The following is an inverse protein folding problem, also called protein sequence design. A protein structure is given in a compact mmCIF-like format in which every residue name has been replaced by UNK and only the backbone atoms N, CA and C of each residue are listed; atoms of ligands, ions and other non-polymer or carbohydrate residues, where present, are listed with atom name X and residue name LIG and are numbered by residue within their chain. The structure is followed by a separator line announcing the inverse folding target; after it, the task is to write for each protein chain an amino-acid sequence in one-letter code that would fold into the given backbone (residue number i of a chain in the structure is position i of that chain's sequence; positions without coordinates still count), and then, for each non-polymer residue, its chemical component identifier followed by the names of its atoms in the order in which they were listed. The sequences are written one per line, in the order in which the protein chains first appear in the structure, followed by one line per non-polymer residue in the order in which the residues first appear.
data_IF_871602852003
#
_entry.id   IF_871602852003
#
_cell.length_a   1.000
_cell.length_b   1.000
_cell.length_c   1.000
_cell.angle_alpha   90.00
_cell.angle_beta   90.00
_cell.angle_gamma   90.00
#
_symmetry.space_group_name_H-M   'P 1'
#
loop_
_entity.id
_entity.type
_entity.pdbx_description
1 polymer ?
#
# COMPACT_ATOMS: atom_id res chain seq x y z
N UNK A 1 4.49 60.82 -20.46
CA UNK A 1 5.68 60.62 -21.03
C UNK A 1 6.46 59.06 -21.03
N UNK A 2 6.96 58.89 -22.52
CA UNK A 2 7.16 57.23 -22.52
C UNK A 2 8.94 57.66 -22.23
N UNK A 3 9.33 56.48 -21.90
CA UNK A 3 11.02 56.07 -21.83
C UNK A 3 11.00 54.61 -21.74
N UNK A 4 10.78 53.91 -22.88
CA UNK A 4 12.14 53.13 -23.66
C UNK A 4 12.97 52.56 -22.77
N UNK A 5 13.21 51.79 -22.38
CA UNK A 5 14.83 51.02 -22.64
C UNK A 5 14.80 49.45 -22.44
N UNK A 6 15.07 48.67 -23.24
CA UNK A 6 15.88 47.35 -23.52
C UNK A 6 16.51 47.18 -22.60
N UNK A 7 17.10 45.64 -22.43
CA UNK A 7 18.57 45.62 -22.66
C UNK A 7 18.41 44.25 -21.66
N UNK A 8 18.73 43.66 -23.40
CA UNK A 8 18.86 42.08 -23.43
C UNK A 8 19.82 41.72 -22.89
N UNK A 9 20.36 40.69 -22.32
CA UNK A 9 21.43 40.28 -22.37
C UNK A 9 21.29 38.56 -22.31
N UNK A 10 22.08 37.67 -23.48
CA UNK A 10 21.85 36.33 -23.81
C UNK A 10 23.82 36.18 -23.20
N UNK A 11 23.71 35.16 -22.52
CA UNK A 11 25.20 34.94 -22.20
C UNK A 11 25.36 33.88 -23.47
N UNK A 12 27.15 33.51 -23.61
CA UNK A 12 27.70 33.35 -24.97
C UNK A 12 27.46 31.32 -25.23
N UNK A 13 27.46 31.59 -26.60
CA UNK A 13 28.22 30.32 -27.30
C UNK A 13 29.18 29.83 -26.86
N UNK A 14 29.33 28.91 -26.45
CA UNK A 14 30.57 28.08 -26.54
C UNK A 14 31.02 26.54 -27.70
N UNK A 15 31.75 27.10 -28.62
CA UNK A 15 31.85 26.49 -29.99
C UNK A 15 32.92 25.41 -29.38
N UNK A 16 33.35 24.24 -30.14
CA UNK A 16 34.51 23.68 -30.33
C UNK A 16 34.50 22.27 -29.60
N UNK A 17 34.43 21.13 -29.71
CA UNK A 17 35.92 20.33 -29.76
C UNK A 17 35.43 18.98 -30.86
N UNK A 18 35.52 18.77 -31.89
CA UNK A 18 35.88 17.81 -32.65
C UNK A 18 37.07 17.47 -32.48
N UNK A 19 37.08 15.44 -32.15
CA UNK A 19 38.17 14.54 -31.57
C UNK A 19 37.66 13.51 -32.20
N UNK A 20 38.04 12.96 -33.48
CA UNK A 20 38.42 11.39 -33.85
C UNK A 20 38.23 10.38 -33.21
N UNK A 21 37.81 9.59 -34.27
CA UNK A 21 37.57 8.57 -34.05
C UNK A 21 39.09 7.47 -34.10
N UNK A 22 39.20 6.55 -33.61
CA UNK A 22 40.04 5.62 -34.56
C UNK A 22 38.42 3.98 -34.54
N UNK A 23 38.36 3.76 -35.86
CA UNK A 23 38.68 2.22 -35.71
C UNK A 23 39.63 1.19 -35.16
N UNK A 24 38.96 0.21 -34.96
CA UNK A 24 39.90 -0.95 -35.33
C UNK A 24 39.01 -1.90 -35.75
N UNK A 25 39.13 -2.48 -36.95
CA UNK A 25 39.35 -3.72 -37.20
C UNK A 25 38.23 -4.79 -37.39
N UNK A 26 37.74 -5.42 -37.99
CA UNK A 26 36.99 -6.81 -38.20
C UNK A 26 37.80 -8.07 -37.75
N UNK A 27 36.77 -9.00 -37.62
CA UNK A 27 37.55 -10.71 -37.70
C UNK A 27 37.54 -11.02 -36.14
N UNK A 28 35.76 -11.81 -35.42
CA UNK A 28 35.76 -12.83 -35.99
C UNK A 28 34.31 -13.84 -36.03
N UNK A 29 34.16 -14.27 -37.05
CA UNK A 29 32.78 -15.27 -37.15
C UNK A 29 32.26 -16.05 -36.02
N UNK A 30 31.49 -16.40 -35.70
CA UNK A 30 31.27 -17.69 -34.97
C UNK A 30 30.01 -17.65 -35.15
N UNK A 31 29.20 -18.68 -35.60
CA UNK A 31 27.86 -19.25 -36.27
C UNK A 31 26.55 -18.87 -35.38
N UNK A 32 25.56 -18.04 -35.47
CA UNK A 32 24.42 -18.38 -35.12
C UNK A 32 23.87 -19.74 -34.93
N UNK A 33 23.40 -19.94 -33.48
CA UNK A 33 22.30 -21.27 -33.14
C UNK A 33 21.25 -20.63 -33.20
N UNK A 34 20.42 -21.15 -33.99
CA UNK A 34 18.90 -21.11 -34.36
C UNK A 34 18.28 -21.28 -32.93
N UNK A 35 17.69 -20.18 -31.95
CA UNK A 35 16.46 -20.34 -31.39
C UNK A 35 15.38 -20.90 -31.79
N UNK A 36 14.95 -22.39 -32.01
CA UNK A 36 13.61 -22.46 -32.67
C UNK A 36 12.55 -22.23 -31.99
N UNK A 37 11.65 -21.57 -33.35
CA UNK A 37 10.67 -20.34 -32.97
C UNK A 37 9.07 -21.47 -32.31
N UNK A 38 9.18 -21.00 -31.17
CA UNK A 38 7.80 -21.66 -30.37
C UNK A 38 6.59 -20.97 -30.98
N UNK A 39 6.05 -21.30 -32.28
CA UNK A 39 4.60 -20.79 -32.30
C UNK A 39 3.79 -20.79 -31.31
N UNK A 40 3.40 -19.69 -30.69
CA UNK A 40 2.36 -19.90 -29.45
C UNK A 40 1.28 -18.75 -30.80
N UNK A 41 0.44 -20.17 -30.54
CA UNK A 41 -1.06 -20.04 -31.22
C UNK A 41 -2.00 -18.66 -30.86
N UNK A 42 -1.91 -17.47 -31.61
CA UNK A 42 -2.64 -16.38 -30.53
C UNK A 42 -4.31 -16.53 -31.06
N UNK A 43 -4.89 -16.69 -30.05
CA UNK A 43 -6.39 -17.20 -30.12
C UNK A 43 -7.09 -15.86 -31.09
N UNK A 44 -7.32 -16.15 -31.91
CA UNK A 44 -8.52 -15.07 -32.66
C UNK A 44 -9.51 -14.98 -31.94
N UNK A 45 -10.00 -13.66 -32.04
CA UNK A 45 -11.48 -12.93 -31.37
C UNK A 45 -12.27 -13.50 -32.44
N UNK A 46 -13.10 -14.61 -32.26
CA UNK A 46 -14.21 -14.93 -33.39
C UNK A 46 -14.98 -13.60 -32.58
N UNK A 47 -15.33 -12.39 -33.82
CA UNK A 47 -16.88 -12.19 -33.83
C UNK A 47 -17.73 -12.95 -34.47
N UNK A 48 -19.15 -13.31 -33.95
CA UNK A 48 -20.12 -13.66 -34.33
C UNK A 48 -21.46 -12.68 -33.98
N UNK A 49 -21.45 -11.88 -34.55
CA UNK A 49 -22.86 -11.12 -34.80
C UNK A 49 -23.91 -12.15 -35.11
N UNK A 50 -24.95 -12.05 -34.44
CA UNK A 50 -25.92 -12.27 -34.91
C UNK A 50 -27.55 -12.57 -33.73
N UNK A 51 -27.87 -11.45 -33.48
CA UNK A 51 -29.29 -11.04 -34.31
C UNK A 51 -30.17 -11.83 -33.36
N UNK A 52 -31.28 -11.28 -32.82
CA UNK A 52 -33.14 -11.42 -32.50
C UNK A 52 -33.25 -12.67 -31.70
N UNK A 53 -33.85 -12.90 -30.44
CA UNK A 53 -35.47 -12.79 -30.32
C UNK A 53 -35.38 -12.37 -28.84
N UNK A 54 -37.11 -12.37 -29.06
CA UNK A 54 -37.88 -11.71 -27.82
C UNK A 54 -38.35 -12.77 -26.21
N UNK A 55 -39.40 -12.16 -25.47
CA UNK A 55 -39.57 -12.60 -24.74
C UNK A 55 -39.01 -12.87 -23.44
N UNK A 56 -39.57 -12.74 -22.04
CA UNK A 56 -40.82 -11.82 -21.46
C UNK A 56 -40.83 -11.30 -20.15
N UNK A 57 -41.08 -10.42 -19.54
CA UNK A 57 -41.58 -10.25 -18.14
C UNK A 57 -41.81 -11.04 -17.40
N UNK A 58 -40.62 -11.14 -16.00
CA UNK A 58 -40.78 -12.50 -14.80
C UNK A 58 -40.72 -11.47 -13.54
N UNK A 59 -41.64 -11.02 -13.03
CA UNK A 59 -41.88 -10.00 -11.64
C UNK A 59 -41.12 -11.08 -10.65
N UNK A 60 -40.28 -9.88 -10.03
CA UNK A 60 -40.55 -10.54 -8.15
C UNK A 60 -41.27 -10.52 -7.18
N UNK A 61 -41.63 -11.41 -7.11
CA UNK A 61 -42.59 -10.58 -5.83
C UNK A 61 -42.09 -10.12 -4.20
N UNK A 62 -43.57 -9.51 -3.81
CA UNK A 62 -42.67 -8.94 -2.54
C UNK A 62 -42.74 -9.48 -1.17
N UNK A 63 -41.43 -9.30 -0.68
CA UNK A 63 -40.77 -10.47 0.64
C UNK A 63 -42.68 -10.06 1.72
N UNK A 64 -42.68 -11.35 2.49
CA UNK A 64 -43.79 -11.18 3.65
C UNK A 64 -43.60 -10.17 4.28
N UNK A 65 -44.12 -9.15 5.01
CA UNK A 65 -44.42 -8.39 5.94
C UNK A 65 -44.48 -9.18 7.41
N UNK A 66 -43.81 -9.21 8.51
CA UNK A 66 -43.72 -10.14 9.48
C UNK A 66 -43.15 -9.37 11.21
N UNK A 67 -44.14 -8.76 11.53
CA UNK A 67 -44.71 -8.49 12.64
C UNK A 67 -43.44 -8.99 13.27
N UNK A 68 -43.44 -8.12 14.93
CA UNK A 68 -43.27 -8.00 16.15
C UNK A 68 -43.40 -8.99 16.77
N UNK A 69 -42.92 -9.96 17.80
CA UNK A 69 -42.77 -8.53 18.91
C UNK A 69 -41.63 -9.58 20.05
N UNK A 70 -41.75 -8.77 21.34
CA UNK A 70 -41.39 -8.82 22.77
C UNK A 70 -39.96 -8.33 23.27
N UNK A 71 -39.97 -7.43 24.68
CA UNK A 71 -38.90 -7.54 25.56
C UNK A 71 -39.32 -8.47 26.52
N UNK A 72 -37.63 -9.09 26.73
CA UNK A 72 -37.59 -9.26 28.86
C UNK A 72 -36.39 -8.13 28.73
N UNK A 73 -37.19 -7.67 30.42
CA UNK A 73 -36.28 -7.19 31.55
C UNK A 73 -34.84 -7.53 31.65
N UNK A 74 -34.59 -7.05 32.63
CA UNK A 74 -33.85 -6.87 33.61
C UNK A 74 -31.98 -7.05 33.04
N UNK A 75 -30.79 -6.49 34.08
CA UNK A 75 -30.26 -7.09 35.26
C UNK A 75 -29.91 -6.41 36.71
N UNK A 76 -30.00 -7.35 37.58
CA UNK A 76 -29.86 -6.74 38.88
C UNK A 76 -29.10 -6.37 39.09
N UNK A 77 -28.80 -5.14 40.16
CA UNK A 77 -28.15 -5.03 40.81
C UNK A 77 -27.05 -5.79 42.06
N UNK A 78 -25.78 -5.29 41.68
CA UNK A 78 -24.90 -6.36 42.25
C UNK A 78 -24.91 -5.09 44.13
N UNK A 79 -25.06 -6.03 44.63
CA UNK A 79 -24.63 -5.63 46.56
C UNK A 79 -23.41 -4.76 46.87
N UNK A 80 -23.55 -3.82 47.74
CA UNK A 80 -22.15 -3.11 48.34
C UNK A 80 -22.01 -4.23 49.10
N UNK A 81 -20.45 -4.51 48.73
CA UNK A 81 -19.68 -4.84 49.94
C UNK A 81 -18.42 -4.41 50.42
N UNK A 82 -18.86 -4.55 52.09
CA UNK A 82 -18.36 -3.46 52.98
C UNK A 82 -17.23 -3.92 53.18
N UNK A 83 -16.63 -2.38 53.80
CA UNK A 83 -15.16 -1.79 53.34
C UNK A 83 -14.39 -2.44 54.52
N UNK A 84 -13.31 -2.65 54.15
CA UNK A 84 -11.90 -3.57 54.94
C UNK A 84 -11.01 -2.56 55.37
N UNK A 85 -10.52 -2.28 56.32
CA UNK A 85 -9.95 -1.24 56.94
C UNK A 85 -8.58 -1.09 56.02
N UNK A 86 -7.88 0.36 55.81
CA UNK A 86 -6.72 0.83 55.44
C UNK A 86 -5.48 0.27 56.13
N UNK A 87 -4.62 -0.17 55.83
CA UNK A 87 -3.08 -0.09 56.14
C UNK A 87 -2.82 1.40 56.15
N UNK A 88 -1.45 1.78 56.91
CA UNK A 88 -0.95 2.99 56.22
C UNK A 88 -0.23 3.08 55.20
N UNK A 89 0.32 4.33 54.42
CA UNK A 89 0.83 4.61 53.27
C UNK A 89 2.38 4.15 53.31
N UNK A 90 3.09 3.03 53.04
CA UNK A 90 4.22 2.88 52.84
C UNK A 90 4.87 4.65 51.67
N UNK A 91 5.70 5.14 51.55
CA UNK A 91 5.80 5.60 50.67
C UNK A 91 6.41 5.92 49.79
N UNK A 92 5.61 5.85 48.42
CA UNK A 92 6.25 5.79 46.98
C UNK A 92 7.12 6.35 47.08
N UNK A 93 8.79 6.29 46.44
CA UNK A 93 9.98 6.79 46.04
C UNK A 93 9.45 7.33 45.14
N UNK A 94 9.52 8.78 45.31
CA UNK A 94 8.96 9.71 44.27
C UNK A 94 9.46 9.60 42.45
N UNK A 95 9.13 9.13 41.78
CA UNK A 95 9.23 8.64 40.13
C UNK A 95 10.79 10.64 39.77
N UNK A 96 11.51 10.30 39.97
CA UNK A 96 12.19 11.59 38.94
C UNK A 96 11.61 11.48 37.74
N UNK A 97 11.12 12.71 37.76
CA UNK A 97 10.39 12.77 36.10
C UNK A 97 11.66 12.78 35.28
N UNK A 98 11.03 11.68 34.05
CA UNK A 98 11.86 11.47 33.28
C UNK A 98 12.78 12.59 32.62
N UNK A 99 14.16 13.17 33.01
CA UNK A 99 14.76 14.09 32.04
C UNK A 99 14.45 14.20 30.65
N UNK A 100 14.04 15.00 29.76
CA UNK A 100 14.12 15.13 28.61
C UNK A 100 15.11 14.93 28.05
N UNK A 101 15.23 13.64 27.46
CA UNK A 101 16.20 13.40 26.59
C UNK A 101 15.99 13.56 25.62
N UNK A 102 16.84 14.36 25.31
CA UNK A 102 16.96 15.77 23.65
C UNK A 102 16.37 14.12 22.84
N UNK A 103 15.84 14.68 21.96
CA UNK A 103 14.99 13.42 21.01
C UNK A 103 15.90 13.74 19.90
N UNK A 104 17.38 12.61 19.82
CA UNK A 104 18.59 12.30 18.94
C UNK A 104 17.54 12.72 17.27
N UNK A 105 18.08 14.22 16.99
CA UNK A 105 17.05 14.21 15.82
C UNK A 105 17.57 13.20 14.68
N UNK A 106 17.04 12.40 14.28
CA UNK A 106 16.79 11.09 13.48
C UNK A 106 16.81 11.99 12.25
N UNK A 107 18.29 11.98 12.02
CA UNK A 107 18.42 12.79 10.21
C UNK A 107 17.69 12.37 9.53
N UNK A 108 16.79 12.62 8.18
CA UNK A 108 15.65 11.86 7.60
C UNK A 108 16.82 11.09 6.88
N UNK A 109 16.61 9.31 6.85
CA UNK A 109 17.09 8.71 6.06
C UNK A 109 17.17 9.14 4.87
N UNK A 110 18.57 9.11 4.23
CA UNK A 110 18.77 9.39 2.84
C UNK A 110 17.82 8.93 1.59
N UNK A 111 16.92 9.26 1.05
CA UNK A 111 16.38 8.54 0.01
C UNK A 111 17.38 7.27 -0.91
N UNK A 112 17.12 6.28 -1.22
CA UNK A 112 18.23 5.52 -1.84
C UNK A 112 18.49 6.34 -3.19
N UNK A 113 19.72 6.45 -3.61
CA UNK A 113 20.04 7.08 -4.93
C UNK A 113 19.71 6.21 -6.28
N UNK A 114 18.60 7.23 -7.29
CA UNK A 114 18.17 6.53 -8.25
C UNK A 114 19.10 6.58 -8.66
N UNK A 115 20.17 5.60 -8.45
CA UNK A 115 20.96 5.02 -9.83
C UNK A 115 20.25 5.01 -11.09
N UNK A 116 20.99 5.00 -12.18
CA UNK A 116 20.00 3.83 -13.38
C UNK A 116 20.29 2.39 -13.35
N UNK A 117 18.96 1.58 -12.69
CA UNK A 117 18.46 0.53 -12.51
C UNK A 117 18.58 -0.22 -14.15
N UNK A 118 19.64 -0.95 -14.25
CA UNK A 118 19.40 -1.30 -15.51
C UNK A 118 19.13 -2.69 -15.81
N UNK A 119 19.07 -3.81 -14.33
CA UNK A 119 18.75 -4.92 -14.25
C UNK A 119 17.11 -5.21 -13.81
N UNK A 120 16.21 -6.15 -14.29
CA UNK A 120 14.92 -6.45 -13.32
C UNK A 120 15.38 -6.85 -11.56
N UNK A 121 16.36 -7.98 -11.38
CA UNK A 121 16.49 -7.62 -10.24
C UNK A 121 17.00 -6.19 -8.96
N UNK A 122 17.76 -5.05 -9.97
CA UNK A 122 18.13 -4.06 -8.87
C UNK A 122 16.75 -2.91 -8.91
N UNK A 123 16.23 -3.31 -10.03
CA UNK A 123 14.83 -2.04 -10.12
C UNK A 123 13.55 -3.04 -8.58
N UNK A 124 13.48 -4.94 -8.76
CA UNK A 124 12.68 -5.14 -8.12
C UNK A 124 13.28 -4.83 -6.52
N UNK A 125 14.68 -4.65 -6.32
CA UNK A 125 15.24 -4.99 -4.83
C UNK A 125 15.10 -3.22 -4.53
N UNK A 126 15.16 -2.36 -5.56
CA UNK A 126 14.67 -0.62 -5.26
C UNK A 126 13.28 -0.62 -4.63
N UNK A 127 12.17 -1.07 -5.89
CA UNK A 127 10.69 -0.98 -5.23
C UNK A 127 10.38 -1.83 -4.02
N UNK A 128 11.22 -2.56 -3.76
CA UNK A 128 10.88 -3.16 -2.15
C UNK A 128 11.41 -2.44 -1.46
N UNK A 129 12.53 -1.65 -1.79
CA UNK A 129 13.24 -1.04 -0.49
C UNK A 129 12.13 0.95 -0.21
N UNK A 130 11.12 0.93 -1.55
CA UNK A 130 10.08 2.42 -1.37
C UNK A 130 9.48 1.49 -0.56
N UNK A 131 8.68 0.58 -1.03
CA UNK A 131 7.57 -0.07 -0.07
C UNK A 131 8.47 -0.41 1.45
N UNK A 132 8.92 -0.77 1.27
CA UNK A 132 9.42 -0.97 3.16
C UNK A 132 9.30 0.23 3.77
N UNK A 133 10.05 1.69 3.33
CA UNK A 133 10.39 3.04 3.44
C UNK A 133 9.01 3.43 3.50
N UNK A 134 7.86 3.08 2.77
CA UNK A 134 6.44 3.79 2.72
C UNK A 134 5.41 3.07 4.03
N UNK A 135 6.10 1.86 3.97
CA UNK A 135 5.20 1.09 5.65
C UNK A 135 5.90 1.51 6.67
N UNK A 136 7.16 2.00 6.77
CA UNK A 136 7.49 2.49 7.97
C UNK A 136 7.23 3.92 8.67
N UNK A 137 7.02 4.77 7.23
CA UNK A 137 6.70 6.26 7.33
C UNK A 137 4.60 5.98 7.63
N UNK A 138 4.16 5.38 7.21
CA UNK A 138 2.69 4.83 7.75
C UNK A 138 2.91 4.17 9.20
N UNK A 139 3.52 3.24 9.81
CA UNK A 139 3.55 2.73 11.21
C UNK A 139 4.10 3.81 12.25
N UNK A 140 5.41 5.21 11.46
CA UNK A 140 5.14 5.92 12.73
C UNK A 140 4.71 7.51 12.18
N UNK A 141 3.48 7.00 11.98
CA UNK A 141 2.43 8.77 11.45
C UNK A 141 2.93 9.37 10.99
N UNK A 142 4.58 9.26 9.80
CA UNK A 142 5.21 11.10 9.31
C UNK A 142 4.67 10.62 7.94
N UNK A 143 3.60 10.04 7.16
CA UNK A 143 3.01 10.32 5.77
C UNK A 143 2.32 11.51 5.82
N UNK A 144 2.70 12.40 5.34
CA UNK A 144 1.93 13.52 5.35
C UNK A 144 1.97 13.79 4.19
N UNK A 145 1.28 15.05 3.30
CA UNK A 145 1.04 15.52 2.30
C UNK A 145 2.48 16.30 1.69
N UNK A 146 3.03 16.68 2.69
CA UNK A 146 4.30 16.97 2.24
C UNK A 146 5.80 16.08 2.69
N UNK A 147 5.45 14.80 2.84
CA UNK A 147 6.25 14.11 3.02
C UNK A 147 6.95 14.10 1.79
N UNK A 148 8.26 13.67 2.00
CA UNK A 148 9.11 13.75 0.67
C UNK A 148 8.52 12.38 -0.08
N UNK A 149 8.19 10.84 0.18
CA UNK A 149 7.95 9.89 0.02
C UNK A 149 6.61 10.17 -0.91
N UNK A 150 5.73 11.02 -0.72
CA UNK A 150 4.86 11.82 -1.17
C UNK A 150 4.63 12.47 -2.58
N UNK A 151 5.89 12.93 -2.24
CA UNK A 151 6.01 13.88 -4.10
C UNK A 151 6.75 13.16 -4.92
N UNK A 152 7.76 11.89 -4.05
CA UNK A 152 9.21 11.45 -4.93
C UNK A 152 8.08 10.13 -5.24
N UNK A 153 7.46 9.51 -4.54
CA UNK A 153 7.31 7.95 -4.84
C UNK A 153 5.64 7.40 -4.94
N UNK A 154 4.68 8.25 -4.76
CA UNK A 154 3.80 8.16 -4.69
C UNK A 154 2.87 9.14 -6.22
N UNK A 155 2.23 8.22 -7.02
CA UNK A 155 1.57 9.15 -8.08
C UNK A 155 0.07 10.07 -7.52
N UNK A 156 0.22 11.31 -8.06
CA UNK A 156 -1.29 11.81 -7.80
C UNK A 156 -2.22 11.26 -8.23
N UNK A 157 -2.52 10.04 -8.78
CA UNK A 157 -3.53 9.18 -9.56
C UNK A 157 -3.27 7.83 -8.71
N UNK A 158 -3.09 7.89 -7.35
CA UNK A 158 -2.86 6.95 -6.89
C UNK A 158 -4.16 6.30 -6.47
N UNK A 159 -4.37 5.13 -7.03
CA UNK A 159 -5.21 4.04 -6.28
C UNK A 159 -5.50 3.41 -5.51
N UNK A 160 -6.21 3.15 -4.03
CA UNK A 160 -5.83 2.83 -2.99
C UNK A 160 -7.05 2.28 -2.26
N UNK A 161 -7.17 0.30 -2.32
CA UNK A 161 -8.33 -0.38 -2.49
C UNK A 161 -7.77 -1.49 -1.42
N UNK A 162 -8.80 -1.37 -0.28
CA UNK A 162 -8.51 -2.58 0.93
C UNK A 162 -9.68 -2.55 1.76
N UNK A 163 -9.45 -4.05 1.70
CA UNK A 163 -10.48 -4.30 2.74
C UNK A 163 -11.05 -3.42 4.18
N UNK A 164 -10.57 -2.47 4.49
CA UNK A 164 -10.85 -1.81 5.60
C UNK A 164 -10.58 -0.50 5.35
N UNK A 165 -11.01 0.53 3.99
CA UNK A 165 -11.04 1.51 3.97
C UNK A 165 -12.05 1.81 2.16
N UNK A 166 -12.68 2.48 1.87
CA UNK A 166 -13.41 2.30 0.85
C UNK A 166 -12.30 2.82 -0.05
N UNK A 167 -12.67 2.48 -1.69
CA UNK A 167 -12.20 2.62 -2.35
C UNK A 167 -11.59 4.31 -2.47
N UNK A 168 -10.17 4.15 -3.07
CA UNK A 168 -9.91 5.65 -3.42
C UNK A 168 -9.25 6.18 -5.04
N UNK A 169 -9.68 7.38 -5.09
CA UNK A 169 -9.18 7.24 -6.70
C UNK A 169 -8.21 8.77 -7.19
N UNK A 170 -7.59 8.81 -5.99
CA UNK A 170 -6.25 10.35 -5.68
C UNK A 170 -5.67 9.94 -4.34
N UNK A 171 -4.20 10.62 -4.91
CA UNK A 171 -3.40 10.53 -3.68
C UNK A 171 -3.73 11.45 -2.75
N UNK A 172 -4.48 12.67 -2.46
CA UNK A 172 -4.92 13.37 -1.80
C UNK A 172 -6.45 12.52 -1.16
N UNK A 173 -6.89 11.51 -1.70
CA UNK A 173 -8.23 11.10 -1.02
C UNK A 173 -7.29 9.89 -0.39
N UNK A 174 -6.45 9.25 -0.78
CA UNK A 174 -5.87 8.20 -0.04
C UNK A 174 -5.04 8.50 1.21
N UNK A 175 -4.66 9.20 1.30
CA UNK A 175 -4.06 10.02 2.00
C UNK A 175 -4.85 10.00 3.62
N UNK A 176 -6.09 10.98 3.23
CA UNK A 176 -7.36 11.83 4.11
C UNK A 176 -7.63 10.31 4.65
N UNK A 177 -8.44 9.18 3.72
CA UNK A 177 -8.36 8.06 4.37
C UNK A 177 -7.37 7.40 5.22
N UNK A 178 -6.14 7.00 4.61
CA UNK A 178 -5.66 6.79 5.63
C UNK A 178 -4.92 7.40 6.83
N UNK A 179 -5.10 9.03 6.84
CA UNK A 179 -4.95 10.04 8.30
C UNK A 179 -6.14 8.99 9.12
N UNK A 180 -7.29 8.89 8.75
CA UNK A 180 -8.81 8.71 9.39
C UNK A 180 -8.09 7.43 9.72
N UNK A 181 -8.14 6.12 9.27
CA UNK A 181 -7.91 4.75 9.71
C UNK A 181 -6.91 4.65 11.00
N UNK A 182 -6.03 5.79 11.00
CA UNK A 182 -4.83 5.93 12.02
C UNK A 182 -5.51 6.74 12.84
N UNK A 183 -5.92 7.42 13.46
CA UNK A 183 -6.69 8.22 14.26
C UNK A 183 -7.53 7.36 14.69
N UNK A 184 -8.83 6.69 14.10
CA UNK A 184 -9.71 6.16 14.54
C UNK A 184 -8.91 4.93 15.59
N UNK A 185 -7.75 4.07 15.08
CA UNK A 185 -6.70 3.23 15.36
C UNK A 185 -5.50 3.27 15.73
N UNK A 186 -5.25 4.24 16.96
CA UNK A 186 -4.52 4.04 17.42
C UNK A 186 -3.35 3.13 17.39
N UNK A 187 -3.64 1.99 17.91
CA UNK A 187 -2.73 0.12 17.53
C UNK A 187 -2.77 -0.08 16.52
N UNK A 188 -3.32 0.63 15.50
CA UNK A 188 -2.86 0.40 13.97
C UNK A 188 -1.54 0.13 13.62
N UNK A 189 -0.71 -1.12 13.18
CA UNK A 189 0.50 -1.40 12.89
C UNK A 189 0.54 -2.73 11.93
N UNK A 190 1.48 -1.95 10.90
CA UNK A 190 1.87 -2.92 9.94
C UNK A 190 2.86 -4.28 9.85
N UNK A 191 3.17 -4.71 9.84
CA UNK A 191 4.29 -5.81 10.03
C UNK A 191 4.55 -6.45 8.68
N UNK A 192 5.28 -6.22 7.80
CA UNK A 192 5.86 -6.96 6.86
C UNK A 192 6.65 -8.14 6.80
N UNK A 193 5.83 -9.24 6.44
CA UNK A 193 6.40 -10.50 6.58
C UNK A 193 7.18 -11.08 5.40
N UNK A 194 6.58 -10.58 4.57
CA UNK A 194 7.11 -11.09 3.27
C UNK A 194 7.27 -9.91 2.20
N UNK A 195 8.16 -10.02 1.64
CA UNK A 195 8.20 -8.51 0.19
C UNK A 195 8.82 -9.49 -0.97
N UNK A 196 8.43 -9.36 -2.21
CA UNK A 196 9.13 -9.74 -3.79
C UNK A 196 8.86 -8.52 -4.50
N UNK A 197 9.70 -7.79 -5.03
CA UNK A 197 9.20 -7.77 -6.56
C UNK A 197 9.22 -8.41 -7.59
N UNK A 198 8.13 -7.85 -8.47
CA UNK A 198 8.17 -8.90 -9.42
C UNK A 198 8.18 -7.48 -10.99
N UNK A 199 9.34 -7.16 -11.67
CA UNK A 199 9.55 -6.80 -12.99
C UNK A 199 8.71 -7.41 -14.31
N UNK A 200 7.54 -6.81 -14.18
CA UNK A 200 6.50 -7.36 -15.55
C UNK A 200 7.08 -6.97 -17.03
N UNK A 201 7.18 -5.29 -17.19
CA UNK A 201 7.98 -4.96 -18.02
C UNK A 201 8.73 -3.64 -18.28
N UNK A 202 10.12 -3.88 -18.38
CA UNK A 202 10.83 -3.14 -18.19
C UNK A 202 10.43 -2.08 -19.37
N UNK A 203 10.57 -2.24 -20.48
CA UNK A 203 10.69 -1.49 -21.84
C UNK A 203 9.03 -1.06 -21.23
N UNK A 204 7.70 -1.22 -21.20
CA UNK A 204 6.52 -0.60 -21.09
C UNK A 204 6.90 -0.03 -19.34
N UNK A 205 7.62 -0.05 -18.54
CA UNK A 205 7.95 0.90 -17.09
C UNK A 205 6.48 0.06 -16.41
N UNK A 206 6.60 -1.13 -15.93
CA UNK A 206 5.32 -1.34 -15.32
C UNK A 206 5.85 -2.58 -14.45
N UNK A 207 6.08 -2.68 -13.23
CA UNK A 207 6.29 -3.24 -12.41
C UNK A 207 5.17 -3.70 -11.31
N UNK A 208 5.14 -4.88 -10.11
CA UNK A 208 4.01 -4.86 -9.05
C UNK A 208 5.12 -5.46 -8.10
N UNK A 209 5.00 -4.71 -6.92
CA UNK A 209 5.40 -5.71 -5.75
C UNK A 209 4.21 -6.27 -4.84
N UNK A 210 4.94 -7.64 -4.32
CA UNK A 210 3.52 -8.78 -3.48
C UNK A 210 3.89 -8.58 -2.35
N UNK A 211 3.29 -8.18 -1.17
CA UNK A 211 3.37 -8.05 0.06
C UNK A 211 3.21 -8.88 1.26
N UNK A 212 3.37 -9.67 1.80
CA UNK A 212 2.80 -10.37 2.88
C UNK A 212 2.77 -9.63 4.01
N UNK A 213 1.79 -8.88 4.74
CA UNK A 213 1.75 -7.76 5.46
C UNK A 213 1.13 -8.57 6.98
N UNK A 214 1.50 -8.43 8.36
CA UNK A 214 0.75 -9.18 9.45
C UNK A 214 0.26 -7.16 9.89
N UNK A 215 -1.10 -7.41 10.06
CA UNK A 215 -2.02 -6.45 10.34
C UNK A 215 -2.37 -6.57 11.61
N UNK A 216 -1.99 -5.64 13.06
CA UNK A 216 -2.67 -5.93 14.21
C UNK A 216 -3.22 -4.11 14.25
N UNK A 217 -4.69 -4.36 15.22
CA UNK A 217 -5.40 -3.07 15.97
C UNK A 217 -6.71 -2.63 14.76
N UNK A 218 -6.90 -3.29 13.98
CA UNK A 218 -7.93 -3.13 13.04
C UNK A 218 -8.81 -4.33 12.26
N UNK A 219 -9.92 -4.82 12.57
CA UNK A 219 -10.81 -3.66 12.77
C UNK A 219 -11.22 -3.15 14.26
N UNK A 220 -10.92 -3.80 15.39
CA UNK A 220 -10.76 -4.00 16.65
C UNK A 220 -9.17 -3.88 17.33
N UNK A 221 -9.16 -3.47 18.25
CA UNK A 221 -7.90 -3.46 19.15
C UNK A 221 -7.58 -5.00 19.54
N UNK A 222 -6.58 -5.77 19.52
CA UNK A 222 -6.23 -6.95 19.68
C UNK A 222 -6.08 -7.79 18.54
N UNK A 223 -6.97 -7.45 17.83
CA UNK A 223 -7.06 -8.24 16.22
C UNK A 223 -5.67 -8.42 15.53
N UNK A 224 -5.75 -9.34 15.21
CA UNK A 224 -4.29 -9.52 14.13
C UNK A 224 -4.66 -10.52 13.25
N UNK A 225 -4.42 -10.26 11.73
CA UNK A 225 -4.76 -10.67 10.57
C UNK A 225 -4.02 -10.68 9.25
N UNK A 226 -3.62 -11.50 8.53
CA UNK A 226 -2.77 -11.74 7.34
C UNK A 226 -3.29 -10.92 6.68
N UNK A 227 -2.87 -10.07 5.74
CA UNK A 227 -2.90 -9.13 4.38
C UNK A 227 -2.13 -9.30 3.23
N UNK A 228 -2.25 -9.41 2.33
CA UNK A 228 -1.61 -9.91 1.05
C UNK A 228 -2.02 -8.27 0.18
N UNK A 229 -0.84 -7.74 -0.05
CA UNK A 229 -0.92 -6.14 -0.40
C UNK A 229 -0.32 -6.58 -1.73
N UNK A 230 -0.58 -6.33 -2.83
CA UNK A 230 0.00 -5.73 -4.12
C UNK A 230 0.00 -4.55 -4.57
N UNK A 231 1.40 -3.38 -4.52
CA UNK A 231 2.11 -2.53 -5.21
C UNK A 231 2.25 -2.73 -6.10
N UNK A 232 1.49 -1.58 -7.36
CA UNK A 232 1.44 -1.48 -8.87
C UNK A 232 2.81 -0.19 -8.76
N UNK A 233 3.28 -0.47 -9.55
CA UNK A 233 4.51 0.73 -9.82
C UNK A 233 4.99 1.19 -11.35
N UNK A 234 4.45 2.19 -11.94
CA UNK A 234 4.63 2.70 -13.23
C UNK A 234 6.38 3.69 -13.47
N UNK A 235 6.54 3.84 -14.22
CA UNK A 235 7.75 4.76 -14.61
C UNK A 235 7.25 5.85 -15.21
N UNK A 236 7.94 6.87 -14.54
CA UNK A 236 7.18 8.28 -15.09
C UNK A 236 8.60 8.82 -15.34
N UNK A 237 8.23 10.09 -16.71
CA UNK A 237 9.19 10.54 -17.55
C UNK A 237 10.25 9.96 -17.85
N UNK A 238 10.61 8.66 -18.16
CA UNK A 238 11.77 8.03 -19.21
C UNK A 238 11.01 6.53 -20.04
N UNK A 239 12.00 6.51 -20.73
CA UNK A 239 11.89 5.01 -20.98
C UNK A 239 12.78 3.82 -20.74
N UNK A 240 12.91 2.70 -20.87
CA UNK A 240 13.75 1.63 -20.85
C UNK A 240 14.96 1.56 -19.32
N UNK A 241 13.92 1.74 -18.14
CA UNK A 241 14.00 1.67 -16.86
C UNK A 241 15.06 3.23 -16.83
N UNK A 242 15.19 4.05 -16.73
CA UNK A 242 15.62 5.03 -16.80
C UNK A 242 14.52 6.38 -16.17
N UNK A 243 13.79 6.88 -15.55
CA UNK A 243 12.97 7.68 -15.01
C UNK A 243 12.75 7.87 -13.33
N UNK A 244 11.27 7.63 -12.94
CA UNK A 244 10.92 7.92 -11.65
C UNK A 244 9.90 6.89 -11.44
N UNK A 245 10.06 5.72 -10.71
CA UNK A 245 9.11 4.90 -10.23
C UNK A 245 8.20 5.21 -9.44
N UNK A 246 6.76 5.39 -10.03
CA UNK A 246 5.54 5.46 -9.07
C UNK A 246 4.44 5.05 -8.50
N UNK A 247 4.44 4.71 -7.76
CA UNK A 247 3.59 4.04 -7.24
C UNK A 247 2.16 4.56 -7.77
N UNK A 248 1.73 3.50 -8.31
CA UNK A 248 -0.04 3.98 -9.25
C UNK A 248 -1.23 3.51 -8.44
N UNK A 249 -1.02 2.45 -7.84
CA UNK A 249 -2.23 1.52 -7.33
C UNK A 249 -1.71 0.36 -5.97
N UNK A 250 -2.25 0.43 -5.29
CA UNK A 250 -2.24 -0.16 -4.31
C UNK A 250 -3.49 -0.97 -3.63
N UNK A 251 -3.36 -2.27 -3.66
CA UNK A 251 -4.43 -3.28 -3.52
C UNK A 251 -4.11 -4.02 -2.14
N UNK A 252 -5.07 -4.16 -0.89
CA UNK A 252 -5.05 -4.68 -0.12
C UNK A 252 -5.94 -6.03 -0.10
N UNK A 253 -5.65 -7.02 0.14
CA UNK A 253 -7.03 -8.12 0.63
C UNK A 253 -6.57 -9.38 1.33
N UNK A 254 -7.56 -8.91 3.03
CA UNK A 254 -7.25 -9.69 3.87
C UNK A 254 -7.43 -11.26 3.48
N UNK A 255 -6.05 -11.74 4.01
CA UNK A 255 -6.01 -13.19 4.38
C UNK A 255 -7.07 -14.03 4.73
N UNK A 256 -7.55 -15.19 5.26
CA UNK A 256 -8.19 -16.04 5.88
C UNK A 256 -7.06 -15.77 6.82
N UNK A 257 -8.04 -15.64 8.69
CA UNK A 257 -6.76 -15.51 9.86
C UNK A 257 -6.01 -16.87 9.63
N UNK A 258 -5.08 -16.75 9.69
CA UNK A 258 -3.95 -17.88 9.98
C UNK A 258 -4.28 -19.02 10.92
N UNK A 259 -5.06 -20.06 10.56
CA UNK A 259 -5.56 -21.02 11.10
C UNK A 259 -4.89 -21.99 12.43
N UNK A 260 -3.92 -21.15 12.76
CA UNK A 260 -3.21 -21.75 14.27
C UNK A 260 -3.86 -20.86 15.36
N UNK A 261 -5.30 -20.34 15.09
CA UNK A 261 -6.09 -20.68 16.14
C UNK A 261 -6.99 -22.13 16.37
N UNK A 262 -5.26 -23.16 16.46
CA UNK A 262 -5.84 -23.95 17.52
C UNK A 262 -5.64 -23.88 19.04
N UNK A 263 -6.65 -22.59 19.82
CA UNK A 263 -7.06 -22.51 20.38
C UNK A 263 -7.91 -23.55 20.75
N UNK A 264 -7.62 -24.70 21.50
CA UNK A 264 -8.45 -25.22 21.80
C UNK A 264 -9.71 -25.00 22.41
N UNK A 265 -11.32 -25.37 22.38
CA UNK A 265 -12.47 -24.53 22.48
C UNK A 265 -12.62 -25.01 23.84
N UNK A 266 -11.69 -23.88 24.67
CA UNK A 266 -12.51 -24.11 26.18
C UNK A 266 -13.64 -24.04 26.46
N UNK A 267 -14.29 -24.82 26.33
CA UNK A 267 -15.47 -24.81 27.21
C UNK A 267 -16.86 -24.15 26.59
N UNK A 268 -17.74 -25.03 26.35
CA UNK A 268 -19.40 -25.21 26.46
C UNK A 268 -19.75 -24.04 26.29
N UNK A 269 -20.59 -23.28 25.09
CA UNK A 269 -21.62 -21.81 25.70
C UNK A 269 -22.02 -22.45 24.42
N UNK A 270 -23.40 -22.64 24.40
CA UNK A 270 -24.57 -22.68 23.02
C UNK A 270 -24.94 -21.21 22.97
N UNK A 271 -24.39 -20.18 22.00
CA UNK A 271 -24.69 -19.16 21.48
C UNK A 271 -24.41 -18.90 19.94
N UNK A 272 -25.02 -19.56 19.48
CA UNK A 272 -25.25 -19.58 17.80
C UNK A 272 -25.50 -17.54 17.52
N UNK A 273 -24.22 -16.71 17.53
CA UNK A 273 -24.24 -15.67 16.94
C UNK A 273 -23.64 -15.29 15.17
N UNK A 274 -24.33 -15.36 14.45
CA UNK A 274 -24.26 -15.37 12.82
C UNK A 274 -23.68 -13.54 12.53
N UNK A 275 -22.29 -13.65 12.60
CA UNK A 275 -21.86 -12.44 12.68
C UNK A 275 -21.75 -11.90 11.18
N UNK A 276 -22.85 -11.60 10.29
CA UNK A 276 -22.49 -10.43 9.06
C UNK A 276 -21.55 -9.64 9.27
N UNK A 277 -20.42 -9.51 9.09
CA UNK A 277 -19.57 -8.58 9.11
C UNK A 277 -19.83 -7.12 7.70
N UNK A 278 -21.30 -6.81 7.50
CA UNK A 278 -21.55 -5.97 6.87
C UNK A 278 -20.57 -4.86 6.64
N UNK A 279 -20.04 -4.30 5.97
CA UNK A 279 -19.30 -3.30 6.08
C UNK A 279 -20.24 -1.70 4.97
#
# INVERSE_FOLDING_TARGET
MPREREQSSTPPTTSTREGQSPSPTASSSSSPSTPRASSFRTPQPSTSAEAASSDEPSSPSPPPSSSSPSKPSTPQSPVAQPSTPQSPPAQPSTPQPPTPQPSSSTMPHPLPPTASLKTPDQIATHLESLVRTLLTAINTRTLTPSHPLTTTTLSPTLHLTTDCMPPTTSLQTSLAALTFLLRRHPHHHMHLSSVKGNVVNIKAGYADVYCRVSVTGVPKEGFRGMMVVVVEFRLEGGAGGVGRWRCVKVTGIRGLPDGSGGGTPTGDGPGGGSGSFGW
#
